data_IF_192821762755
#
_entry.id   IF_192821762755
#
_cell.length_a   1.000
_cell.length_b   1.000
_cell.length_c   1.000
_cell.angle_alpha   90.00
_cell.angle_beta   90.00
_cell.angle_gamma   90.00
#
_symmetry.space_group_name_H-M   'P 1'
#
loop_
_entity.id
_entity.type
_entity.pdbx_description
1 polymer ?
#
# COMPACT_ATOMS: atom_id res chain seq x y z
N UNK A 1 -1.61 5.39 -14.19
CA UNK A 1 -2.44 5.88 -13.40
C UNK A 1 -4.36 5.27 -13.44
N UNK A 2 -4.39 4.14 -12.78
CA UNK A 2 -6.13 3.99 -12.89
C UNK A 2 -6.53 4.67 -11.62
N UNK A 3 -7.49 5.02 -11.65
CA UNK A 3 -8.14 5.79 -10.73
C UNK A 3 -9.99 5.37 -10.85
N UNK A 4 -10.49 4.71 -9.32
CA UNK A 4 -11.53 4.00 -9.89
C UNK A 4 -12.48 4.40 -8.43
N UNK A 5 -13.77 4.66 -8.36
CA UNK A 5 -14.45 5.48 -7.31
C UNK A 5 -15.58 4.36 -6.96
N UNK A 6 -16.37 4.24 -5.93
CA UNK A 6 -17.35 4.06 -5.43
C UNK A 6 -18.07 4.71 -4.54
N UNK A 7 -19.53 4.70 -4.31
CA UNK A 7 -20.62 4.99 -3.46
C UNK A 7 -21.22 4.88 -1.55
N UNK A 8 -21.55 5.84 -1.41
CA UNK A 8 -21.57 6.39 -0.01
C UNK A 8 -22.73 5.13 1.12
N UNK A 9 -22.48 5.10 2.72
CA UNK A 9 -22.93 6.12 3.65
C UNK A 9 -22.33 6.82 4.62
N UNK A 10 -22.10 7.59 4.62
CA UNK A 10 -21.24 8.77 5.50
C UNK A 10 -22.04 8.74 7.05
N UNK A 11 -21.06 8.50 8.07
CA UNK A 11 -21.63 9.40 9.84
C UNK A 11 -20.03 9.63 10.37
N UNK A 12 -19.52 8.26 10.87
CA UNK A 12 -18.63 7.96 11.88
C UNK A 12 -16.74 8.35 12.08
N UNK A 13 -16.70 8.94 11.11
CA UNK A 13 -15.11 9.24 10.74
C UNK A 13 -13.87 10.24 11.20
N UNK A 14 -14.31 10.68 12.00
CA UNK A 14 -13.06 12.12 12.57
C UNK A 14 -12.16 11.29 13.47
N UNK A 15 -12.72 10.56 13.84
CA UNK A 15 -11.85 9.46 15.49
C UNK A 15 -11.25 8.30 15.41
N UNK A 16 -11.06 7.61 14.60
CA UNK A 16 -11.05 5.81 14.75
C UNK A 16 -9.07 6.13 13.99
N UNK A 17 -8.68 5.45 14.96
CA UNK A 17 -6.65 5.98 14.63
C UNK A 17 -6.27 4.88 13.84
N UNK A 18 -5.23 5.10 12.86
CA UNK A 18 -4.64 4.26 11.71
C UNK A 18 -5.04 2.75 11.86
N UNK A 19 -4.26 2.23 13.36
CA UNK A 19 -4.25 0.90 13.95
C UNK A 19 -5.83 0.61 13.90
N UNK A 20 -6.97 0.81 14.50
CA UNK A 20 -8.24 0.57 14.50
C UNK A 20 -9.05 0.71 12.82
N UNK A 21 -8.23 1.05 12.09
CA UNK A 21 -8.52 1.13 10.77
C UNK A 21 -8.26 0.00 10.34
N UNK A 22 -6.82 -0.47 9.98
CA UNK A 22 -6.10 -1.48 9.63
C UNK A 22 -6.60 -2.96 9.84
N UNK A 23 -6.50 -2.55 11.56
CA UNK A 23 -7.35 -4.30 12.34
C UNK A 23 -8.45 -4.43 11.36
N UNK A 24 -9.28 -3.60 11.15
CA UNK A 24 -10.61 -3.85 10.44
C UNK A 24 -10.69 -3.92 9.58
N UNK A 25 -9.97 -3.59 8.86
CA UNK A 25 -9.59 -3.99 7.02
C UNK A 25 -9.07 -5.44 7.10
N UNK A 26 -8.47 -5.92 8.07
CA UNK A 26 -7.84 -7.29 7.67
C UNK A 26 -8.80 -7.92 8.42
N UNK A 27 -9.76 -7.51 8.94
CA UNK A 27 -10.82 -8.78 10.02
C UNK A 27 -11.97 -8.95 8.87
N UNK A 28 -12.38 -8.09 8.23
CA UNK A 28 -13.22 -7.47 7.19
C UNK A 28 -13.36 -8.42 5.56
N UNK A 29 -11.92 -8.73 5.47
CA UNK A 29 -11.06 -9.08 4.17
C UNK A 29 -10.33 -9.88 4.26
N UNK A 30 -11.24 -11.68 3.80
CA UNK A 30 -10.41 -12.80 3.89
C UNK A 30 -9.60 -12.45 3.08
N UNK A 31 -8.25 -13.45 3.94
CA UNK A 31 -6.75 -13.48 3.31
C UNK A 31 -5.89 -11.78 3.41
N UNK A 32 -6.71 -10.72 4.17
CA UNK A 32 -5.83 -9.59 4.24
C UNK A 32 -5.07 -9.60 5.56
N UNK A 33 -4.03 -9.44 6.10
CA UNK A 33 -3.20 -9.28 6.91
C UNK A 33 -2.66 -7.47 7.63
N UNK A 34 -3.34 -7.88 9.08
CA UNK A 34 -2.39 -6.61 9.46
C UNK A 34 -1.08 -6.28 9.43
N UNK A 35 -0.24 -6.04 9.35
CA UNK A 35 1.10 -5.95 9.47
C UNK A 35 1.64 -4.17 10.14
N UNK A 36 0.78 -3.24 10.59
CA UNK A 36 0.86 -2.10 11.22
C UNK A 36 1.71 -2.22 12.52
N UNK A 37 2.79 -1.67 12.69
CA UNK A 37 3.89 -1.40 13.49
C UNK A 37 4.53 -2.94 13.40
N UNK A 38 4.75 -3.57 12.69
CA UNK A 38 5.27 -5.12 12.40
C UNK A 38 6.63 -4.66 12.02
N UNK A 39 7.62 -4.12 12.25
CA UNK A 39 8.79 -3.04 11.26
C UNK A 39 9.73 -4.36 11.68
N UNK A 40 10.63 -4.41 10.35
CA UNK A 40 11.77 -4.63 10.30
C UNK A 40 12.92 -4.22 10.96
N UNK A 41 14.19 -4.65 10.80
CA UNK A 41 15.45 -3.76 11.14
C UNK A 41 16.20 -3.50 10.36
N UNK A 42 15.86 -2.12 10.51
CA UNK A 42 17.19 -1.30 9.01
C UNK A 42 18.11 -2.08 9.03
N UNK A 43 18.83 -2.44 7.49
CA UNK A 43 20.03 -2.98 7.41
C UNK A 43 20.89 -2.20 7.79
N UNK A 44 20.68 -0.35 7.25
CA UNK A 44 21.87 0.53 7.38
C UNK A 44 22.11 1.35 8.77
N UNK A 45 20.86 0.98 9.52
CA UNK A 45 21.31 1.54 11.36
C UNK A 45 20.32 0.18 12.00
N UNK A 46 20.92 -0.35 12.33
CA UNK A 46 20.03 -1.75 13.07
C UNK A 46 19.61 -1.76 14.64
N UNK A 47 19.60 0.23 14.76
CA UNK A 47 18.94 0.31 16.23
C UNK A 47 17.48 1.04 15.54
N UNK A 48 17.10 1.12 14.33
CA UNK A 48 16.08 1.73 13.97
C UNK A 48 15.35 0.83 13.34
N UNK A 49 14.23 1.04 13.24
CA UNK A 49 12.84 -0.13 12.25
C UNK A 49 11.97 0.40 11.65
N UNK A 50 12.18 -0.10 10.42
CA UNK A 50 11.06 0.21 9.07
C UNK A 50 10.05 -0.77 9.05
N UNK A 51 9.29 -0.26 8.87
CA UNK A 51 7.53 -0.50 8.55
C UNK A 51 7.51 -0.88 6.66
N UNK A 52 7.24 -2.01 6.49
CA UNK A 52 7.30 -2.37 4.92
C UNK A 52 5.60 -1.91 4.30
N UNK A 53 4.52 -2.65 5.33
CA UNK A 53 3.23 -2.15 4.61
C UNK A 53 2.82 -2.23 6.41
N UNK A 54 1.39 -1.39 5.93
CA UNK A 54 0.28 -1.54 6.93
C UNK A 54 -0.97 -2.66 7.23
N UNK A 55 -0.75 -2.84 5.55
CA UNK A 55 -1.45 -4.00 5.24
C UNK A 55 -0.80 -4.64 3.90
N UNK A 56 -1.48 -6.45 4.40
CA UNK A 56 -0.78 -7.04 2.83
C UNK A 56 -2.21 -8.34 2.12
N UNK A 57 -1.97 -7.88 1.12
CA UNK A 57 -2.87 -8.79 0.43
C UNK A 57 -2.82 -10.03 -0.06
N UNK A 58 -3.88 -10.77 -0.34
CA UNK A 58 -3.71 -12.23 -0.83
C UNK A 58 -2.53 -12.50 -2.19
N UNK A 59 -2.68 -11.57 -2.89
CA UNK A 59 -1.51 -11.84 -4.14
C UNK A 59 -0.12 -11.22 -3.76
N UNK A 60 -0.03 -10.47 -2.43
CA UNK A 60 1.46 -10.40 -2.27
C UNK A 60 1.64 -8.38 -2.71
N UNK A 61 0.23 -7.49 -2.61
CA UNK A 61 0.31 -6.69 -2.63
C UNK A 61 0.75 -5.67 -1.52
N UNK A 62 1.43 -4.87 -1.08
CA UNK A 62 1.76 -3.74 0.23
C UNK A 62 0.74 -2.47 -0.57
N UNK A 63 -0.03 -2.49 0.82
CA UNK A 63 -0.58 -1.28 1.54
C UNK A 63 0.14 -0.70 2.67
N UNK A 64 0.15 0.47 1.71
CA UNK A 64 0.45 1.85 3.00
C UNK A 64 -0.57 3.13 3.39
N UNK A 65 -1.04 3.00 4.46
CA UNK A 65 -2.12 4.16 4.95
C UNK A 65 -1.27 5.10 5.57
N UNK A 66 -1.68 6.39 5.02
CA UNK A 66 -1.48 7.57 5.59
C UNK A 66 -2.81 8.65 5.86
N UNK A 67 -2.64 9.29 7.12
CA UNK A 67 -3.71 10.41 7.00
C UNK A 67 -3.09 11.80 6.16
N UNK A 68 -3.63 12.23 5.28
CA UNK A 68 -3.47 13.04 4.27
C UNK A 68 -3.91 14.77 5.41
N UNK A 69 -3.22 15.05 6.22
CA UNK A 69 -3.41 16.15 6.84
C UNK A 69 -2.17 17.49 6.35
N UNK A 70 -1.63 16.99 4.88
CA UNK A 70 -0.96 18.11 4.38
C UNK A 70 0.28 17.22 3.91
N UNK A 71 0.96 18.13 2.76
CA UNK A 71 2.28 17.90 2.25
C UNK A 71 3.67 16.81 2.74
N UNK A 72 3.57 17.25 4.07
CA UNK A 72 4.62 16.14 4.37
C UNK A 72 4.32 15.15 4.61
N UNK A 73 3.09 14.33 5.37
CA UNK A 73 2.85 13.33 5.70
C UNK A 73 2.53 12.40 3.94
N UNK A 74 2.15 13.06 3.35
CA UNK A 74 1.86 12.42 1.86
C UNK A 74 3.61 12.24 1.20
N UNK A 75 4.15 13.25 1.14
CA UNK A 75 6.09 12.81 0.42
C UNK A 75 6.12 12.11 2.03
N UNK A 76 6.07 11.25 2.76
CA UNK A 76 6.58 10.78 4.05
C UNK A 76 5.97 9.10 3.79
N UNK A 77 4.73 8.88 3.25
CA UNK A 77 4.11 7.72 2.34
C UNK A 77 4.53 7.34 1.38
N UNK A 78 5.01 8.17 0.60
CA UNK A 78 5.65 8.26 -0.78
C UNK A 78 7.20 7.67 -0.87
N UNK A 79 7.48 7.93 0.26
CA UNK A 79 9.24 7.68 0.70
C UNK A 79 9.15 6.45 1.57
N UNK A 80 8.30 6.29 2.53
CA UNK A 80 7.77 4.60 2.64
C UNK A 80 7.76 3.73 2.02
N UNK A 81 6.58 4.01 0.90
CA UNK A 81 6.95 3.12 -0.46
C UNK A 81 8.03 2.58 -1.36
N UNK A 82 8.53 3.70 -1.62
CA UNK A 82 9.93 3.55 -2.24
C UNK A 82 11.27 2.43 -1.25
N UNK A 83 11.21 3.23 -0.01
CA UNK A 83 12.55 2.55 1.18
C UNK A 83 11.64 1.11 1.10
N UNK A 84 10.25 0.56 1.47
CA UNK A 84 9.77 -0.69 1.68
C UNK A 84 10.40 -1.72 0.18
N UNK A 85 9.63 -0.99 -0.83
CA UNK A 85 10.54 -2.03 -2.20
C UNK A 85 11.96 -2.57 -2.48
N UNK A 86 12.75 -0.99 -2.20
CA UNK A 86 14.26 -1.10 -1.99
C UNK A 86 14.98 -2.19 -1.67
N UNK A 87 14.00 -2.38 0.08
CA UNK A 87 14.45 -3.16 0.88
C UNK A 87 14.22 -4.38 0.84
N UNK A 88 13.19 -4.77 0.18
CA UNK A 88 12.68 -6.16 -0.22
C UNK A 88 13.78 -6.60 -1.18
N UNK A 89 13.83 -5.98 -2.47
CA UNK A 89 14.59 -6.26 -3.31
C UNK A 89 16.12 -6.43 -2.79
N UNK A 90 16.47 -5.50 -2.43
CA UNK A 90 17.93 -5.13 -2.06
C UNK A 90 18.60 -6.74 -1.29
N UNK A 91 18.12 -6.81 -0.08
CA UNK A 91 18.41 -7.45 1.41
C UNK A 91 17.34 -8.40 1.37
N UNK A 92 18.39 -9.41 1.51
CA UNK A 92 17.08 -11.18 1.97
C UNK A 92 17.61 -11.29 3.08
N UNK A 93 18.15 -10.29 4.77
CA UNK A 93 17.69 -10.11 5.93
C UNK A 93 16.52 -9.79 5.84
N UNK A 94 16.25 -8.67 5.31
CA UNK A 94 15.00 -8.00 5.52
C UNK A 94 13.65 -8.39 4.63
N UNK A 95 13.78 -9.20 3.67
CA UNK A 95 12.86 -10.66 3.05
C UNK A 95 12.85 -11.06 4.29
N UNK A 96 13.57 -11.92 4.53
CA UNK A 96 13.81 -13.28 5.89
C UNK A 96 12.97 -12.63 6.75
N UNK A 97 13.08 -11.62 7.43
CA UNK A 97 12.33 -11.18 8.54
C UNK A 97 11.06 -10.67 8.11
N UNK A 98 10.71 -10.42 7.27
CA UNK A 98 9.02 -9.82 6.68
C UNK A 98 8.51 -11.19 6.35
N UNK A 99 8.79 -11.80 5.99
CA UNK A 99 8.44 -13.42 5.64
C UNK A 99 7.81 -14.13 6.52
N UNK A 100 8.98 -14.04 7.86
CA UNK A 100 8.79 -14.44 8.74
C UNK A 100 7.62 -13.53 10.42
N UNK A 101 7.39 -12.63 9.79
CA UNK A 101 6.43 -11.70 10.38
C UNK A 101 5.19 -11.77 9.96
N UNK A 102 5.34 -11.58 8.68
CA UNK A 102 3.57 -12.02 7.67
C UNK A 102 3.73 -13.86 8.27
N UNK A 103 4.10 -14.80 8.00
CA UNK A 103 3.73 -15.98 9.20
C UNK A 103 3.23 -16.10 10.35
N UNK A 104 4.01 -15.53 11.17
CA UNK A 104 3.41 -15.38 12.61
C UNK A 104 2.15 -14.44 12.89
N UNK A 105 2.16 -13.62 11.94
CA UNK A 105 1.01 -12.96 12.21
C UNK A 105 -0.10 -13.23 11.55
N UNK A 106 -0.37 -14.16 10.44
CA UNK A 106 -1.43 -15.30 9.94
C UNK A 106 -1.62 -16.33 10.41
N UNK A 107 -0.94 -16.36 11.80
CA UNK A 107 -1.05 -17.96 12.53
C UNK A 107 -0.49 -19.42 12.09
N UNK A 108 0.10 -18.44 10.75
CA UNK A 108 0.56 -19.91 9.36
C UNK A 108 0.05 -19.95 8.68
N UNK A 109 -0.89 -19.52 8.32
CA UNK A 109 -2.26 -19.14 6.76
C UNK A 109 -1.14 -18.85 5.71
N UNK A 110 -0.46 -17.84 6.19
CA UNK A 110 0.12 -16.65 5.15
C UNK A 110 1.92 -16.95 5.23
N UNK A 111 2.30 -17.80 3.87
CA UNK A 111 3.76 -17.86 3.98
C UNK A 111 4.12 -17.10 2.27
N UNK A 112 5.39 -16.31 2.47
CA UNK A 112 6.01 -15.87 1.44
C UNK A 112 6.41 -16.13 0.57
N UNK A 113 7.30 -16.74 -0.31
CA UNK A 113 8.42 -16.97 -1.23
C UNK A 113 9.54 -16.32 -0.74
N UNK A 114 10.60 -17.11 -0.55
CA UNK A 114 11.79 -16.76 0.00
C UNK A 114 12.02 -15.59 -0.66
N UNK A 115 12.18 -15.44 -1.98
CA UNK A 115 12.37 -14.53 -2.90
C UNK A 115 11.41 -13.48 -3.16
N UNK A 116 10.37 -13.25 -2.10
CA UNK A 116 9.22 -12.54 -2.27
C UNK A 116 9.56 -11.05 -2.52
N UNK A 117 9.38 -10.06 -3.81
CA UNK A 117 9.31 -8.79 -4.07
C UNK A 117 7.72 -8.82 -4.46
N UNK A 118 7.29 -7.51 -4.42
CA UNK A 118 5.96 -7.12 -4.62
C UNK A 118 6.16 -6.64 -6.18
N UNK A 119 5.27 -6.67 -6.54
CA UNK A 119 4.65 -6.15 -7.85
C UNK A 119 3.67 -5.28 -8.10
N UNK A 120 3.11 -4.93 -7.04
CA UNK A 120 2.30 -3.73 -7.21
C UNK A 120 2.70 -2.85 -5.48
N UNK A 121 2.00 -1.63 -4.93
CA UNK A 121 2.22 -1.29 -4.16
C UNK A 121 0.54 -0.06 -3.74
N UNK A 122 0.02 -0.15 -3.04
CA UNK A 122 -1.57 0.67 -2.82
C UNK A 122 -0.62 1.55 -1.82
N UNK A 123 -1.11 2.72 -2.40
CA UNK A 123 -0.95 4.26 -1.36
C UNK A 123 -2.29 4.49 -1.14
N UNK A 124 -2.93 3.72 0.22
CA UNK A 124 -4.45 4.76 0.26
C UNK A 124 -4.62 5.95 1.43
N UNK A 125 -5.00 6.55 1.24
CA UNK A 125 -4.77 8.35 1.56
C UNK A 125 -6.39 8.74 1.65
N UNK A 126 -6.59 9.75 2.89
CA UNK A 126 -7.87 10.16 2.96
C UNK A 126 -7.88 11.13 1.68
N UNK A 127 -8.85 11.20 1.40
CA UNK A 127 -9.72 12.16 0.53
C UNK A 127 -10.18 13.87 1.27
N UNK A 128 -9.86 14.90 0.84
CA UNK A 128 -10.27 16.00 1.32
C UNK A 128 -11.35 16.46 0.57
N UNK A 129 -12.62 16.78 0.90
CA UNK A 129 -13.91 17.43 0.72
C UNK A 129 -14.39 16.41 -0.13
N UNK A 130 -14.75 14.49 -0.12
CA UNK A 130 -14.58 13.79 -1.24
C UNK A 130 -14.66 13.59 -2.03
N UNK A 131 -13.59 14.60 -2.97
CA UNK A 131 -13.30 14.34 -4.59
C UNK A 131 -12.92 13.38 -4.26
N UNK A 132 -12.98 12.83 -5.75
CA UNK A 132 -12.27 12.11 -6.20
C UNK A 132 -10.58 12.14 -6.35
N UNK A 133 -9.53 11.04 -6.35
CA UNK A 133 -8.50 11.27 -6.04
C UNK A 133 -8.09 11.98 -7.72
N UNK A 134 -7.66 13.00 -7.95
CA UNK A 134 -6.66 13.66 -9.36
C UNK A 134 -5.83 13.93 -8.93
N UNK A 135 -5.03 13.99 -9.50
CA UNK A 135 -3.61 14.92 -9.73
C UNK A 135 -3.52 16.34 -9.09
N UNK A 136 -4.88 17.06 -9.13
CA UNK A 136 -4.87 18.25 -8.23
C UNK A 136 -5.15 18.09 -7.07
N UNK A 137 -6.04 17.12 -6.58
CA UNK A 137 -6.31 16.99 -5.27
C UNK A 137 -4.83 16.76 -4.34
N UNK A 138 -4.20 16.06 -4.89
CA UNK A 138 -2.63 15.95 -3.88
C UNK A 138 -1.94 17.32 -4.31
N UNK A 139 -1.45 17.97 -3.01
CA UNK A 139 -0.54 19.15 -2.91
C UNK A 139 0.65 19.16 -3.57
N UNK A 140 0.76 19.92 -4.32
CA UNK A 140 2.04 20.30 -5.32
C UNK A 140 2.96 19.96 -5.08
N UNK A 141 3.43 19.76 -4.18
CA UNK A 141 5.16 19.30 -3.68
C UNK A 141 5.27 17.65 -3.44
N UNK A 142 3.83 17.48 -2.90
CA UNK A 142 3.87 15.56 -2.57
C UNK A 142 3.32 15.39 -4.18
N UNK A 143 2.85 16.03 -5.17
CA UNK A 143 2.65 15.15 -6.66
C UNK A 143 3.54 15.32 -7.32
N UNK A 144 4.72 15.99 -6.86
CA UNK A 144 6.10 15.92 -7.60
C UNK A 144 6.82 15.14 -7.28
N UNK A 145 6.89 14.32 -6.02
CA UNK A 145 7.26 13.09 -4.90
C UNK A 145 6.67 12.17 -5.17
N UNK A 146 5.63 11.98 -5.57
CA UNK A 146 4.32 11.18 -6.04
C UNK A 146 4.93 10.60 -7.31
N UNK A 147 5.23 11.26 -8.67
CA UNK A 147 5.22 10.98 -9.63
C UNK A 147 6.83 10.49 -9.71
N UNK A 148 7.82 11.00 -8.77
CA UNK A 148 9.32 10.39 -8.78
C UNK A 148 9.29 8.68 -8.42
N UNK A 149 8.35 8.58 -7.17
CA UNK A 149 8.06 7.62 -6.85
C UNK A 149 7.63 6.55 -7.72
N UNK A 150 6.42 6.42 -7.97
CA UNK A 150 6.10 5.85 -9.35
C UNK A 150 7.32 5.57 -10.54
N UNK A 151 7.87 6.66 -10.97
CA UNK A 151 9.02 6.14 -11.83
C UNK A 151 9.94 5.57 -11.17
N UNK A 152 10.26 5.62 -10.30
CA UNK A 152 11.41 4.79 -9.38
C UNK A 152 10.98 3.57 -9.14
N UNK A 153 9.52 3.21 -8.92
CA UNK A 153 8.80 1.81 -8.47
C UNK A 153 8.70 1.15 -9.61
N UNK A 154 8.34 2.04 -10.94
CA UNK A 154 8.00 1.31 -12.35
C UNK A 154 9.22 0.75 -12.86
N UNK A 155 10.37 1.18 -12.97
CA UNK A 155 11.94 1.22 -13.39
C UNK A 155 12.14 -0.35 -12.61
N UNK A 156 11.97 -0.79 -11.33
CA UNK A 156 11.84 -1.94 -10.32
C UNK A 156 10.60 -2.68 -10.77
N UNK A 157 9.68 -2.97 -11.42
CA UNK A 157 9.00 -3.71 -11.93
C UNK A 157 7.63 -3.26 -10.94
N UNK A 158 7.76 -2.37 -10.02
CA UNK A 158 6.56 -2.40 -9.32
C UNK A 158 5.26 -0.98 -9.92
N UNK A 159 4.48 -1.58 -9.89
CA UNK A 159 2.99 -0.81 -9.97
C UNK A 159 2.81 -0.11 -8.71
N UNK A 160 2.57 1.38 -9.12
CA UNK A 160 2.09 2.19 -7.96
C UNK A 160 0.79 2.20 -8.31
N UNK A 161 -0.31 2.36 -7.20
CA UNK A 161 -2.11 2.54 -7.34
C UNK A 161 -1.87 3.64 -5.60
N UNK A 162 -2.76 5.09 -6.36
CA UNK A 162 -2.93 5.62 -5.10
C UNK A 162 -4.83 5.63 -5.32
N UNK A 163 -5.49 5.18 -3.69
CA UNK A 163 -6.57 5.19 -3.45
C UNK A 163 -6.62 5.91 -2.74
N UNK A 164 -8.31 6.36 -2.64
CA UNK A 164 -8.58 7.39 -1.46
C UNK A 164 -9.63 6.55 -0.86
N UNK A 165 -9.50 7.07 0.38
CA UNK A 165 -10.29 6.64 1.66
C UNK A 165 -11.26 7.77 1.65
N UNK A 166 -12.87 7.18 1.22
CA UNK A 166 -13.78 8.29 1.97
C UNK A 166 -13.73 8.88 2.88
N UNK A 167 -14.31 10.08 3.65
CA UNK A 167 -14.59 10.26 4.59
C UNK A 167 -16.12 9.70 4.90
N UNK A 168 -15.73 8.93 5.73
CA UNK A 168 -17.14 7.84 6.10
C UNK A 168 -16.81 6.05 5.67
N UNK A 169 -15.56 5.87 5.11
CA UNK A 169 -15.06 4.74 5.84
C UNK A 169 -16.07 3.89 4.74
N UNK A 170 -14.96 2.63 4.51
CA UNK A 170 -15.64 1.52 3.61
C UNK A 170 -17.11 1.29 2.60
N UNK A 171 -16.58 2.20 1.07
CA UNK A 171 -17.31 0.73 0.43
C UNK A 171 -16.25 0.83 -1.04
N UNK A 172 -15.42 1.16 -0.93
CA UNK A 172 -14.43 1.34 -2.22
C UNK A 172 -12.56 1.56 -2.02
N UNK A 173 -12.70 0.05 -1.20
CA UNK A 173 -11.41 -0.34 -2.18
C UNK A 173 -11.74 -1.40 -3.28
N UNK A 174 -11.59 -0.65 -4.69
CA UNK A 174 -11.38 -1.32 -5.80
C UNK A 174 -10.38 -2.71 -5.50
N UNK A 175 -10.97 -3.63 -5.72
CA UNK A 175 -10.06 -5.48 -5.61
C UNK A 175 -9.83 -4.70 -7.45
N UNK A 176 -8.09 -5.06 -7.55
CA UNK A 176 -7.78 -4.91 -9.02
C UNK A 176 -8.24 -6.31 -9.59
N UNK A 177 -8.89 -5.88 -10.60
CA UNK A 177 -9.69 -6.68 -11.51
C UNK A 177 -8.59 -7.73 -11.92
N UNK A 178 -8.36 -9.17 -12.09
CA UNK A 178 -7.07 -9.97 -12.62
C UNK A 178 -7.05 -9.61 -13.88
N UNK A 179 -6.38 -8.92 -14.33
CA UNK A 179 -6.24 -9.33 -15.94
C UNK A 179 -6.27 -10.56 -16.74
N UNK A 180 -6.83 -11.13 -17.04
CA UNK A 180 -6.99 -11.93 -18.13
C UNK A 180 -6.55 -11.49 -19.48
N UNK A 181 -5.89 -11.96 -19.57
CA UNK A 181 -4.60 -11.30 -21.03
C UNK A 181 -5.86 -12.19 -21.87
N UNK A 182 -6.30 -11.12 -22.95
CA UNK A 182 -6.42 -11.84 -24.43
C UNK A 182 -5.53 -11.59 -25.21
N UNK A 183 -5.16 -12.98 -25.91
CA UNK A 183 -4.22 -12.90 -27.00
C UNK A 183 -3.78 -12.03 -27.62
N UNK A 184 -2.64 -11.87 -28.84
CA UNK A 184 -2.51 -11.46 -29.53
C UNK A 184 -3.42 -12.20 -31.01
N UNK A 185 -4.21 -11.26 -31.81
CA UNK A 185 -4.47 -11.88 -32.59
C UNK A 185 -3.87 -10.79 -33.53
N UNK A 186 -2.30 -11.67 -34.67
CA UNK A 186 -1.94 -11.21 -35.69
C UNK A 186 -2.96 -11.13 -36.80
N UNK A 187 -3.61 -10.09 -37.56
CA UNK A 187 -3.27 -10.18 -39.02
C UNK A 187 -2.38 -10.34 -39.82
N UNK A 188 -2.47 -11.27 -41.19
CA UNK A 188 -1.63 -11.46 -42.46
C UNK A 188 -1.95 -10.55 -43.33
#
# INVERSE_FOLDING_TARGET
>A
MTVSSASDPSAALRTVSENTYNNRVADERPGWLCLDTKNVTDPLRPRDQVEICDLLMPDGTLVLVERASGSGPLSHLFGRARVAVELLQESARVRAEFAAKVTRSSGGDYVLPYDFTPRRIVLAMPLKNRESLTPDSVFGFSRITMARTAKALAARGVAVEVIGIPEGGIDTFPLPTSRVGIGAGVPG
#
